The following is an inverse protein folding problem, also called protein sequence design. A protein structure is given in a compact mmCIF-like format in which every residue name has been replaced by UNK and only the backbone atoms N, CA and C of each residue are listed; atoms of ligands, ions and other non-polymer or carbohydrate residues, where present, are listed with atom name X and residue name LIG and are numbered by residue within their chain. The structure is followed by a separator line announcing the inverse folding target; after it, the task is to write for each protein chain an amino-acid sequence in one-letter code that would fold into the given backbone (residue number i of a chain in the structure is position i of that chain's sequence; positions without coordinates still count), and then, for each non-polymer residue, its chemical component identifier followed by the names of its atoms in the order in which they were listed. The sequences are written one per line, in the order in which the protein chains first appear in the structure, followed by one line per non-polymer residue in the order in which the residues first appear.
data_IF_267872387092
#
_entry.id   IF_267872387092
#
_cell.length_a   1.000
_cell.length_b   1.000
_cell.length_c   1.000
_cell.angle_alpha   90.00
_cell.angle_beta   90.00
_cell.angle_gamma   90.00
#
_symmetry.space_group_name_H-M   'P 1'
#
loop_
_entity.id
_entity.type
_entity.pdbx_description
1 polymer ?
#
# COMPACT_ATOMS: atom_id res chain seq x y z
N UNK A 1 -7.73 -6.47 -16.51
CA UNK A 1 -7.67 -7.43 -15.42
C UNK A 1 -6.41 -6.63 -14.31
N UNK A 2 -7.39 -6.80 -13.05
CA UNK A 2 -6.79 -5.89 -12.05
C UNK A 2 -5.30 -7.43 -11.47
N UNK A 3 -5.27 -6.68 -10.81
CA UNK A 3 -3.68 -7.62 -10.28
C UNK A 3 -3.60 -7.24 -8.63
N UNK A 4 -3.42 -8.28 -7.87
CA UNK A 4 -3.72 -8.26 -6.58
C UNK A 4 -2.18 -9.06 -5.93
N UNK A 5 -1.50 -8.17 -5.31
CA UNK A 5 -0.19 -8.21 -4.30
C UNK A 5 -0.47 -8.10 -2.92
N UNK A 6 -0.28 -9.23 -2.59
CA UNK A 6 -0.58 -9.07 -1.13
C UNK A 6 1.09 -9.19 0.24
N UNK A 7 1.44 -7.99 0.45
CA UNK A 7 2.65 -8.07 1.24
C UNK A 7 1.84 -9.13 2.48
N UNK A 8 3.15 -9.95 2.81
CA UNK A 8 2.61 -11.25 4.14
C UNK A 8 3.82 -10.90 4.86
N UNK A 9 3.13 -11.03 6.07
CA UNK A 9 4.40 -11.13 7.62
C UNK A 9 3.83 -12.50 8.58
N UNK A 10 2.80 -13.28 8.08
CA UNK A 10 2.77 -14.32 8.89
C UNK A 10 2.30 -15.44 8.40
N UNK A 11 2.67 -16.74 8.59
CA UNK A 11 1.91 -17.88 7.82
C UNK A 11 0.47 -18.63 8.03
N UNK A 12 -0.71 -17.81 8.85
CA UNK A 12 -1.51 -17.87 9.33
C UNK A 12 -2.45 -17.24 7.69
N UNK A 13 -3.30 -18.48 6.96
CA UNK A 13 -4.08 -18.16 6.03
C UNK A 13 -5.30 -17.41 6.21
N UNK A 14 -6.09 -17.33 7.34
CA UNK A 14 -7.20 -16.92 7.53
C UNK A 14 -7.09 -15.01 7.50
N UNK A 15 -5.95 -14.26 7.65
CA UNK A 15 -5.92 -12.84 7.20
C UNK A 15 -5.92 -12.52 6.01
N UNK A 16 -6.10 -13.41 4.92
CA UNK A 16 -5.78 -13.25 3.69
C UNK A 16 -7.15 -13.47 2.92
N UNK A 17 -8.12 -14.25 3.35
CA UNK A 17 -9.43 -14.69 2.94
C UNK A 17 -10.18 -13.49 2.75
N UNK A 18 -10.84 -12.74 3.37
CA UNK A 18 -11.57 -11.58 3.28
C UNK A 18 -10.86 -10.68 1.81
N UNK A 19 -9.56 -9.96 2.38
CA UNK A 19 -9.08 -9.50 1.17
C UNK A 19 -9.25 -9.90 -0.49
N UNK A 20 -8.97 -11.33 -0.60
CA UNK A 20 -9.09 -11.83 -1.76
C UNK A 20 -9.79 -12.12 -2.19
N UNK A 21 -10.99 -12.58 -1.32
CA UNK A 21 -12.63 -12.62 -1.94
C UNK A 21 -13.28 -11.56 -2.42
N UNK A 22 -12.86 -10.41 -1.72
CA UNK A 22 -13.24 -8.90 -2.28
C UNK A 22 -12.88 -8.66 -3.57
N UNK A 23 -11.34 -8.75 -3.36
CA UNK A 23 -10.84 -8.30 -4.62
C UNK A 23 -11.48 -8.85 -5.67
N UNK A 24 -11.93 -10.83 -5.98
CA UNK A 24 -11.85 -11.47 -6.90
C UNK A 24 -13.24 -11.47 -7.46
N UNK A 25 -14.50 -10.86 -6.36
CA UNK A 25 -15.78 -10.43 -6.85
C UNK A 25 -15.72 -8.81 -8.05
N UNK A 26 -14.54 -7.77 -7.29
CA UNK A 26 -14.45 -6.65 -7.90
C UNK A 26 -13.26 -7.01 -9.15
N UNK A 27 -13.29 -7.90 -9.36
CA UNK A 27 -12.44 -8.51 -11.03
C UNK A 27 -11.07 -8.71 -11.08
N UNK A 28 -10.06 -9.19 -9.93
CA UNK A 28 -8.95 -9.60 -9.68
C UNK A 28 -9.40 -10.92 -10.45
N UNK A 29 -7.97 -10.95 -11.14
CA UNK A 29 -7.98 -12.34 -11.73
C UNK A 29 -6.16 -13.07 -11.63
N UNK A 30 -5.45 -12.36 -10.79
CA UNK A 30 -4.26 -12.63 -10.69
C UNK A 30 -3.84 -12.25 -8.94
N UNK A 31 -3.05 -13.31 -7.92
CA UNK A 31 -2.65 -13.13 -6.79
C UNK A 31 -1.58 -13.26 -6.80
N UNK A 32 -0.76 -12.44 -6.36
CA UNK A 32 0.64 -12.84 -5.86
C UNK A 32 1.02 -12.64 -3.97
N UNK A 33 1.74 -13.45 -3.33
CA UNK A 33 1.78 -13.27 -1.98
C UNK A 33 3.22 -13.00 -2.58
N UNK A 34 3.61 -11.77 -1.45
CA UNK A 34 5.21 -11.30 -1.30
C UNK A 34 5.40 -11.14 0.08
N UNK A 35 6.27 -11.95 0.28
CA UNK A 35 7.27 -11.56 1.24
C UNK A 35 8.29 -10.42 1.09
N UNK A 36 8.69 -9.66 1.84
CA UNK A 36 9.91 -8.62 2.47
C UNK A 36 10.36 -9.06 3.04
N UNK A 37 12.28 -9.77 2.60
CA UNK A 37 12.72 -10.40 3.24
C UNK A 37 13.72 -9.79 3.87
N UNK A 38 14.31 -10.12 5.16
CA UNK A 38 15.30 -9.80 5.90
C UNK A 38 14.98 -10.42 7.54
N UNK A 39 16.23 -9.71 8.23
CA UNK A 39 16.29 -10.50 9.47
C UNK A 39 15.24 -9.96 10.62
N UNK A 40 14.47 -8.94 10.25
CA UNK A 40 13.14 -8.42 11.01
C UNK A 40 11.92 -9.45 11.72
N UNK A 41 11.76 -9.91 10.61
CA UNK A 41 10.31 -10.95 10.74
C UNK A 41 11.37 -12.43 10.16
N UNK A 42 10.21 -13.46 10.80
CA UNK A 42 10.73 -14.51 10.27
C UNK A 42 10.08 -15.23 8.88
N UNK A 43 10.95 -15.78 8.56
CA UNK A 43 10.41 -16.05 7.09
C UNK A 43 9.41 -16.91 6.77
N UNK A 44 7.82 -16.77 6.14
CA UNK A 44 6.64 -17.20 5.55
C UNK A 44 6.88 -18.08 4.53
N UNK A 45 5.97 -19.48 4.92
CA UNK A 45 6.44 -20.41 3.79
C UNK A 45 5.54 -20.44 2.87
N UNK A 46 5.82 -19.23 2.06
CA UNK A 46 4.54 -18.82 1.08
C UNK A 46 3.61 -19.70 -0.09
N UNK A 47 4.53 -21.33 0.17
CA UNK A 47 4.06 -21.87 -1.12
C UNK A 47 2.84 -22.63 -0.12
N UNK A 48 3.16 -23.25 0.80
CA UNK A 48 2.37 -23.76 1.99
C UNK A 48 1.23 -22.57 2.40
N UNK A 49 1.64 -21.10 2.79
CA UNK A 49 0.96 -19.94 2.95
C UNK A 49 -0.29 -20.17 1.55
N UNK A 50 0.22 -20.40 0.48
CA UNK A 50 -0.67 -20.27 -0.60
C UNK A 50 -1.54 -21.42 -0.43
N UNK A 51 -0.93 -22.79 -0.71
CA UNK A 51 -1.96 -23.96 -0.33
C UNK A 51 -3.16 -23.65 0.22
N UNK A 52 -2.40 -23.86 1.63
CA UNK A 52 -3.27 -23.13 2.98
C UNK A 52 -4.46 -22.57 2.33
N UNK A 53 -4.14 -21.23 1.94
CA UNK A 53 -5.74 -20.43 1.86
C UNK A 53 -6.74 -20.59 0.74
N UNK A 54 -5.71 -21.54 -0.52
CA UNK A 54 -6.41 -22.15 -1.30
C UNK A 54 -7.37 -23.46 -0.99
N UNK A 55 -6.82 -24.43 0.04
CA UNK A 55 -7.66 -25.21 1.12
C UNK A 55 -8.47 -24.60 1.72
N UNK A 56 -8.29 -23.52 2.13
CA UNK A 56 -9.27 -22.65 3.13
C UNK A 56 -10.60 -22.64 2.40
N UNK A 57 -10.38 -21.83 1.08
CA UNK A 57 -11.57 -21.38 -0.21
C UNK A 57 -12.13 -22.66 -0.11
N UNK A 58 -11.07 -23.89 -0.69
CA UNK A 58 -12.23 -25.10 -1.07
C UNK A 58 -12.88 -25.86 -0.08
N UNK A 59 -12.45 -25.40 1.14
CA UNK A 59 -13.03 -26.42 2.88
C UNK A 59 -14.62 -25.32 2.89
N UNK A 60 -14.67 -24.02 2.45
CA UNK A 60 -15.83 -22.87 2.51
C UNK A 60 -16.54 -23.23 1.43
N UNK A 61 -16.37 -23.59 0.03
CA UNK A 61 -16.56 -24.05 -0.53
C UNK A 61 -17.59 -24.98 -0.34
N UNK A 62 -17.01 -26.21 0.24
CA UNK A 62 -18.16 -26.70 0.87
C UNK A 62 -18.92 -27.01 2.21
N UNK A 63 -18.70 -25.81 2.53
CA UNK A 63 -19.38 -25.51 3.80
C UNK A 63 -18.97 -25.42 5.16
N UNK A 64 -17.46 -26.25 5.15
CA UNK A 64 -16.83 -26.53 6.45
C UNK A 64 -15.74 -25.25 6.45
N UNK A 65 -15.58 -24.05 7.65
CA UNK A 65 -14.44 -23.49 8.06
C UNK A 65 -13.61 -24.39 8.90
N UNK A 66 -12.01 -24.39 8.24
CA UNK A 66 -11.25 -24.20 8.93
C UNK A 66 -10.24 -23.28 9.79
N UNK A 67 -10.54 -23.45 11.05
CA UNK A 67 -9.48 -22.68 11.99
C UNK A 67 -8.08 -22.72 11.85
N UNK A 68 -7.08 -21.71 11.25
CA UNK A 68 -5.63 -21.75 11.54
C UNK A 68 -5.43 -21.27 13.13
N UNK A 69 -4.26 -21.88 13.46
CA UNK A 69 -3.26 -21.05 14.47
C UNK A 69 -1.73 -21.65 14.13
N UNK A 70 -1.28 -20.65 13.23
CA UNK A 70 -0.19 -20.79 12.31
C UNK A 70 -0.39 -21.94 10.87
N UNK A 71 0.41 -22.72 11.15
CA UNK A 71 1.15 -23.77 9.75
C UNK A 71 -0.01 -24.87 9.84
N UNK A 72 -1.08 -24.49 11.28
CA UNK A 72 -1.49 -26.09 11.29
C UNK A 72 -2.78 -25.72 11.43
N UNK A 73 -4.25 -26.56 11.03
CA UNK A 73 -5.22 -26.47 11.35
C UNK A 73 -5.63 -26.89 12.70
N UNK A 74 -6.86 -26.65 13.34
CA UNK A 74 -6.80 -26.55 14.66
C UNK A 74 -7.93 -27.00 15.33
N UNK A 75 -9.13 -26.67 14.31
CA UNK A 75 -10.33 -26.67 14.78
C UNK A 75 -10.98 -26.79 12.92
N UNK A 76 -12.32 -27.52 12.91
CA UNK A 76 -13.10 -27.51 11.78
C UNK A 76 -14.18 -27.43 12.29
N UNK A 77 -15.18 -26.49 11.74
CA UNK A 77 -16.66 -26.26 11.88
C UNK A 77 -17.76 -26.55 10.69
N UNK A 78 -18.52 -27.60 10.48
CA UNK A 78 -19.56 -27.69 10.08
C UNK A 78 -20.51 -26.70 9.78
N UNK A 79 -20.37 -25.50 8.58
CA UNK A 79 -21.36 -24.42 8.80
C UNK A 79 -23.01 -24.59 8.76
N UNK A 80 -22.88 -25.96 8.47
CA UNK A 80 -24.56 -26.85 8.11
C UNK A 80 -25.43 -26.47 9.84
N UNK A 81 -24.79 -26.19 10.32
CA UNK A 81 -24.96 -26.61 12.06
C UNK A 81 -24.89 -24.62 12.59
N UNK A 82 -24.62 -24.15 11.80
CA UNK A 82 -24.96 -22.44 12.26
C UNK A 82 -25.58 -21.75 11.03
N UNK A 83 -25.89 -22.07 10.08
CA UNK A 83 -26.71 -21.19 8.64
C UNK A 83 -27.35 -21.91 8.05
N UNK A 84 -29.10 -21.45 7.89
CA UNK A 84 -30.03 -22.57 7.18
C UNK A 84 -29.34 -22.56 5.79
N UNK A 85 -30.19 -23.28 5.08
CA UNK A 85 -29.90 -24.07 3.38
C UNK A 85 -29.80 -22.96 2.61
N UNK A 86 -30.67 -21.61 2.52
CA UNK A 86 -30.23 -20.62 1.66
C UNK A 86 -28.85 -19.83 2.16
N UNK A 87 -28.63 -19.26 3.42
CA UNK A 87 -27.27 -18.66 3.58
C UNK A 87 -26.19 -19.50 2.98
N UNK A 88 -26.51 -20.80 3.47
CA UNK A 88 -25.52 -21.90 3.55
C UNK A 88 -24.87 -22.31 1.57
N UNK A 89 -25.86 -21.82 1.13
CA UNK A 89 -25.68 -22.30 -0.05
C UNK A 89 -25.19 -20.92 -0.92
N UNK A 90 -25.50 -19.38 -1.14
CA UNK A 90 -24.87 -18.29 -1.24
C UNK A 90 -23.18 -18.45 -0.54
N UNK A 91 -23.19 -18.98 0.59
CA UNK A 91 -21.68 -18.94 1.11
C UNK A 91 -21.01 -19.69 0.10
N UNK A 92 -21.32 -21.19 -0.19
CA UNK A 92 -20.90 -22.15 -0.93
C UNK A 92 -20.49 -21.40 -2.18
N UNK A 93 -21.22 -20.60 -2.80
CA UNK A 93 -20.94 -20.01 -3.87
C UNK A 93 -20.02 -19.05 -4.44
N UNK A 94 -20.19 -18.39 -3.03
CA UNK A 94 -18.98 -16.91 -3.02
C UNK A 94 -17.91 -17.88 -2.74
N UNK A 95 -17.87 -18.60 -2.60
CA UNK A 95 -16.11 -18.69 -2.21
C UNK A 95 -15.60 -19.90 -3.03
N UNK A 96 -16.60 -20.54 -4.23
CA UNK A 96 -16.24 -21.23 -5.36
C UNK A 96 -15.92 -20.37 -6.28
N UNK A 97 -16.23 -19.41 -6.77
CA UNK A 97 -16.09 -18.37 -7.63
C UNK A 97 -14.38 -17.91 -7.50
N UNK A 98 -14.05 -18.18 -6.46
CA UNK A 98 -12.28 -17.77 -6.11
C UNK A 98 -11.35 -19.72 -6.40
N UNK A 99 -12.23 -20.66 -6.51
CA UNK A 99 -11.52 -21.61 -6.91
C UNK A 99 -11.65 -21.64 -8.72
N UNK A 100 -11.74 -20.95 -9.55
CA UNK A 100 -11.51 -21.18 -10.98
C UNK A 100 -10.52 -20.86 -11.67
N UNK A 101 -9.99 -21.88 -12.37
CA UNK A 101 -8.98 -21.84 -13.10
C UNK A 101 -8.37 -20.67 -14.04
N UNK A 102 -9.45 -19.82 -14.16
CA UNK A 102 -9.26 -17.97 -14.62
C UNK A 102 -8.31 -17.62 -13.75
N UNK A 103 -8.27 -17.89 -11.95
CA UNK A 103 -7.72 -17.10 -11.47
C UNK A 103 -6.02 -17.46 -11.13
N UNK A 104 -5.07 -16.66 -11.63
CA UNK A 104 -3.75 -17.03 -11.33
C UNK A 104 -2.90 -17.03 -10.07
N UNK A 105 -2.14 -18.09 -9.38
CA UNK A 105 -1.81 -17.65 -8.38
C UNK A 105 -0.37 -17.40 -8.41
N UNK A 106 0.17 -16.81 -7.66
CA UNK A 106 1.94 -17.35 -7.39
C UNK A 106 2.50 -16.58 -6.26
N UNK A 107 3.91 -16.76 -5.89
CA UNK A 107 4.82 -15.94 -4.79
C UNK A 107 5.92 -15.57 -5.49
N UNK A 108 6.38 -14.54 -4.45
CA UNK A 108 7.29 -13.60 -4.81
C UNK A 108 8.23 -13.20 -3.48
N UNK A 109 9.37 -12.99 -3.48
CA UNK A 109 10.01 -12.61 -2.30
C UNK A 109 10.55 -11.61 -2.80
N UNK A 110 11.28 -10.65 -2.25
CA UNK A 110 11.75 -9.23 -2.71
C UNK A 110 12.77 -8.75 -1.16
N UNK A 111 14.21 -8.58 -1.58
CA UNK A 111 15.19 -8.11 -0.35
C UNK A 111 14.67 -7.05 0.11
N UNK A 112 14.41 -6.50 1.82
CA UNK A 112 14.30 -5.38 1.40
C UNK A 112 14.98 -4.14 1.02
N UNK A 113 16.39 -4.29 1.16
CA UNK A 113 17.08 -3.28 -0.16
C UNK A 113 16.44 -2.77 -1.34
N UNK A 114 15.60 -4.15 -1.82
CA UNK A 114 14.93 -3.74 -3.55
C UNK A 114 13.50 -3.06 -3.09
N UNK A 115 12.92 -3.43 -1.95
CA UNK A 115 11.47 -2.72 -1.91
C UNK A 115 10.98 -1.72 -2.52
N UNK A 116 11.57 -0.78 -2.84
CA UNK A 116 11.42 0.25 -3.44
C UNK A 116 11.01 -0.13 -5.31
N UNK A 117 12.66 -0.40 -5.44
CA UNK A 117 12.93 -0.95 -7.02
C UNK A 117 11.47 -2.11 -7.72
N UNK A 118 11.13 -3.15 -6.46
CA UNK A 118 10.16 -3.85 -7.05
C UNK A 118 8.78 -2.96 -7.13
N UNK A 119 8.81 -2.26 -6.08
CA UNK A 119 6.95 -1.78 -5.51
C UNK A 119 6.84 -0.09 -7.11
N UNK A 120 8.39 0.37 -7.53
CA UNK A 120 8.44 1.04 -9.10
C UNK A 120 8.02 0.21 -9.95
N UNK A 121 8.44 -1.09 -10.17
CA UNK A 121 8.02 -2.08 -11.28
C UNK A 121 7.25 -2.44 -11.24
N UNK A 122 5.93 -2.38 -10.48
CA UNK A 122 4.38 -2.63 -9.82
C UNK A 122 3.95 -1.40 -10.41
N UNK A 123 4.10 -0.52 -10.10
CA UNK A 123 3.61 0.81 -10.71
C UNK A 123 3.47 1.14 -11.62
N UNK A 124 5.05 0.76 -12.63
CA UNK A 124 4.38 0.90 -14.21
C UNK A 124 3.45 -0.03 -14.74
N UNK A 125 2.94 -0.62 -13.82
CA UNK A 125 1.98 -2.07 -14.46
C UNK A 125 0.27 -1.31 -14.26
N UNK A 126 -0.85 -0.94 -15.07
CA UNK A 126 -2.11 -1.06 -14.98
C UNK A 126 -2.76 -1.83 -13.93
N UNK A 127 -3.84 -0.96 -13.05
CA UNK A 127 -4.95 -1.44 -12.20
C UNK A 127 -3.94 -2.94 -11.59
N UNK A 128 -3.00 -2.27 -10.90
CA UNK A 128 -2.40 -3.01 -9.98
C UNK A 128 -3.15 -2.35 -8.09
N UNK A 129 -3.33 -3.57 -7.09
CA UNK A 129 -3.21 -3.37 -6.04
C UNK A 129 -2.93 -3.53 -5.03
N UNK A 130 -2.10 -3.21 -4.27
CA UNK A 130 -1.34 -3.52 -3.48
C UNK A 130 -1.88 -3.86 -1.98
N UNK A 131 -2.42 -4.83 -1.42
CA UNK A 131 -2.72 -5.38 0.35
C UNK A 131 -1.31 -5.38 1.24
N UNK A 132 -1.78 -4.17 2.39
CA UNK A 132 -1.10 -4.63 3.31
C UNK A 132 -2.02 -4.74 4.81
N UNK A 133 -3.26 -5.47 4.71
CA UNK A 133 -3.92 -5.86 5.71
C UNK A 133 -3.38 -7.13 6.63
N UNK A 134 -2.28 -8.07 6.27
CA UNK A 134 -1.35 -8.27 7.82
C UNK A 134 -0.04 -8.55 7.35
N UNK A 135 0.27 -6.71 6.97
CA UNK A 135 2.09 -6.57 7.07
C UNK A 135 2.19 -5.81 8.35
N UNK A 136 3.04 -6.69 9.15
CA UNK A 136 3.57 -6.20 10.42
C UNK A 136 3.86 -4.91 10.41
N UNK A 137 3.69 -3.73 11.49
CA UNK A 137 4.11 -2.53 11.47
C UNK A 137 5.49 -2.59 11.15
N UNK A 138 6.32 -2.81 11.53
CA UNK A 138 7.71 -2.69 10.99
C UNK A 138 8.14 -2.17 9.12
N UNK A 139 6.77 -2.69 8.64
CA UNK A 139 7.04 -2.86 6.89
C UNK A 139 6.29 -1.90 6.50
N UNK A 140 5.01 -1.23 7.44
CA UNK A 140 3.91 -1.20 6.77
C UNK A 140 4.01 0.12 6.20
N UNK A 141 4.69 1.25 7.06
CA UNK A 141 5.64 2.28 7.05
C UNK A 141 6.69 2.47 5.73
N UNK A 142 7.47 1.85 5.49
CA UNK A 142 8.07 1.47 4.03
C UNK A 142 7.34 1.25 2.44
N UNK A 143 6.45 0.14 3.15
CA UNK A 143 5.85 -0.07 1.72
C UNK A 143 4.56 1.26 1.28
N UNK A 144 4.42 1.81 2.31
CA UNK A 144 3.54 2.93 2.00
C UNK A 144 3.99 4.29 1.65
N UNK A 145 5.46 4.22 1.99
CA UNK A 145 6.27 5.72 1.48
C UNK A 145 6.71 5.23 0.20
N UNK A 146 7.16 4.16 -0.31
CA UNK A 146 7.73 3.90 -1.72
C UNK A 146 6.51 3.56 -2.33
N UNK A 147 5.24 3.18 -2.11
CA UNK A 147 4.46 3.58 -2.86
C UNK A 147 3.56 4.81 -3.25
N UNK A 148 3.66 6.09 -2.34
CA UNK A 148 3.77 6.98 -2.92
C UNK A 148 4.49 7.40 -3.39
N UNK A 149 5.87 7.35 -3.39
CA UNK A 149 6.63 7.98 -4.00
C UNK A 149 6.85 7.78 -5.94
N UNK A 150 6.21 6.05 -6.02
CA UNK A 150 6.08 5.79 -7.40
C UNK A 150 5.13 5.71 -7.57
N UNK A 151 4.63 6.76 -6.95
CA UNK A 151 2.36 6.96 -7.43
C UNK A 151 1.56 5.96 -7.65
N UNK A 152 1.70 4.60 -6.47
CA UNK A 152 0.64 3.67 -6.73
C UNK A 152 -0.36 4.50 -6.00
N UNK A 153 -1.45 4.21 -6.89
CA UNK A 153 -2.61 4.66 -6.38
C UNK A 153 -3.75 3.66 -5.30
N UNK A 154 -3.51 2.77 -5.82
CA UNK A 154 -4.35 1.72 -4.34
C UNK A 154 -3.39 0.63 -3.75
N UNK A 155 -3.63 1.34 -2.65
CA UNK A 155 -2.51 0.62 -1.48
C UNK A 155 -3.60 0.60 -0.18
N UNK A 156 -4.13 -0.70 -0.22
CA UNK A 156 -5.75 -1.35 0.44
C UNK A 156 -5.09 -1.75 1.67
N UNK A 157 -5.73 -1.86 2.65
CA UNK A 157 -6.31 -2.80 3.96
C UNK A 157 -7.89 -3.04 4.20
N UNK A 158 -7.99 -4.16 4.69
CA UNK A 158 -9.45 -4.71 5.13
C UNK A 158 -9.16 -4.32 6.86
N UNK A 159 -10.37 -3.65 6.82
CA UNK A 159 -10.54 -2.94 8.20
C UNK A 159 -11.58 -3.59 8.77
N UNK A 160 -12.02 -4.20 9.64
CA UNK A 160 -13.25 -4.42 10.55
C UNK A 160 -13.74 -3.04 10.90
N UNK A 161 -14.91 -2.54 11.11
CA UNK A 161 -15.89 -1.44 11.49
C UNK A 161 -16.24 -1.95 12.82
N UNK A 162 -15.57 -3.10 13.54
CA UNK A 162 -16.48 -3.31 14.84
C UNK A 162 -15.56 -4.37 15.63
N UNK A 163 -15.33 -4.61 16.95
CA UNK A 163 -14.40 -5.26 17.55
C UNK A 163 -14.77 -6.88 17.49
N UNK A 164 -14.09 -7.57 16.65
CA UNK A 164 -14.05 -8.90 16.18
C UNK A 164 -14.28 -10.03 17.64
N UNK A 165 -14.90 -10.68 17.28
CA UNK A 165 -15.33 -11.72 18.25
C UNK A 165 -14.37 -12.83 17.70
N UNK A 166 -13.49 -13.45 18.63
CA UNK A 166 -12.46 -14.61 17.87
C UNK A 166 -13.08 -15.77 18.75
N UNK A 167 -13.97 -16.02 19.50
CA UNK A 167 -14.41 -17.70 20.22
C UNK A 167 -15.64 -18.11 18.78
N UNK A 168 -15.88 -16.84 17.68
CA UNK A 168 -16.47 -17.19 16.68
C UNK A 168 -16.17 -16.81 15.25
N UNK A 169 -14.79 -17.00 15.28
CA UNK A 169 -13.51 -16.67 14.15
C UNK A 169 -14.48 -17.01 12.30
N UNK A 170 -15.67 -17.40 12.20
CA UNK A 170 -16.39 -17.97 11.21
C UNK A 170 -17.05 -16.20 10.92
N UNK A 171 -17.78 -15.73 12.00
CA UNK A 171 -18.71 -14.41 11.88
C UNK A 171 -17.66 -13.45 11.71
N UNK A 172 -16.59 -13.38 11.19
CA UNK A 172 -15.51 -12.33 10.97
C UNK A 172 -15.33 -12.50 9.56
N UNK A 173 -15.70 -13.65 8.58
CA UNK A 173 -15.52 -13.93 7.00
C UNK A 173 -16.87 -13.00 6.50
N UNK A 174 -15.94 -12.78 5.50
CA UNK A 174 -16.40 -12.06 4.23
C UNK A 174 -17.62 -12.43 3.98
N UNK A 175 -18.41 -13.37 3.54
CA UNK A 175 -20.02 -13.20 3.99
C UNK A 175 -20.69 -12.87 4.69
N UNK A 176 -20.68 -12.88 5.98
CA UNK A 176 -21.29 -12.55 7.25
C UNK A 176 -21.29 -11.42 7.19
N UNK A 177 -19.58 -10.67 7.13
CA UNK A 177 -19.26 -9.17 7.17
C UNK A 177 -20.01 -8.25 5.85
N UNK A 178 -20.28 -9.08 4.85
CA UNK A 178 -20.96 -8.00 3.77
C UNK A 178 -22.12 -7.93 3.96
N UNK A 179 -23.00 -8.93 4.55
CA UNK A 179 -24.75 -9.16 4.98
C UNK A 179 -24.63 -7.44 5.82
N UNK A 180 -23.89 -7.20 6.70
CA UNK A 180 -23.97 -6.06 7.36
C UNK A 180 -23.09 -4.61 7.20
N UNK A 181 -22.54 -5.08 6.53
CA UNK A 181 -21.39 -3.80 5.59
C UNK A 181 -20.07 -3.66 7.17
N UNK A 182 -20.45 -5.12 7.38
CA UNK A 182 -19.42 -5.01 9.26
C UNK A 182 -17.51 -4.56 8.77
N UNK A 183 -17.49 -4.26 7.33
CA UNK A 183 -16.11 -4.30 6.66
C UNK A 183 -15.76 -2.67 6.07
N UNK A 184 -14.83 -2.34 5.81
CA UNK A 184 -14.27 -1.72 4.94
C UNK A 184 -12.74 -2.08 4.17
N UNK A 185 -12.87 -2.20 2.64
CA UNK A 185 -11.87 -2.27 1.76
C UNK A 185 -11.25 -0.54 1.84
N UNK A 186 -10.11 -0.27 2.58
CA UNK A 186 -9.84 0.97 2.37
C UNK A 186 -8.46 1.72 1.52
N UNK A 187 -8.90 2.33 0.66
CA UNK A 187 -7.31 2.62 0.39
C UNK A 187 -6.77 3.65 1.19
N UNK A 188 -5.39 3.45 1.42
CA UNK A 188 -4.53 4.41 2.22
C UNK A 188 -4.24 5.61 2.23
N UNK A 189 -4.31 5.43 0.49
CA UNK A 189 -3.73 6.89 -0.16
C UNK A 189 -4.98 7.92 0.02
N UNK A 190 -6.34 7.60 -0.37
CA UNK A 190 -7.37 8.39 -0.24
C UNK A 190 -8.18 8.65 0.59
N UNK A 191 -7.11 8.49 2.01
CA UNK A 191 -7.93 9.09 3.59
C UNK A 191 -7.87 10.11 3.21
N UNK A 192 -8.49 10.86 4.45
CA UNK A 192 -8.31 12.39 4.38
C UNK A 192 -7.27 13.13 5.12
N UNK A 193 -6.66 12.45 6.33
CA UNK A 193 -5.42 12.86 7.03
C UNK A 193 -4.26 12.83 6.07
N UNK A 194 -4.31 11.88 4.96
CA UNK A 194 -3.49 11.54 3.76
C UNK A 194 -3.81 12.55 2.65
N UNK A 195 -4.71 12.81 2.56
CA UNK A 195 -4.75 13.88 1.31
C UNK A 195 -4.60 15.14 2.31
N UNK A 196 -4.86 15.81 2.99
CA UNK A 196 -4.51 16.77 4.07
C UNK A 196 -2.94 17.24 4.02
N UNK A 197 -2.57 15.62 4.41
CA UNK A 197 -1.06 15.49 4.84
C UNK A 197 -0.05 15.57 3.33
N UNK A 198 -0.29 15.00 2.44
CA UNK A 198 0.53 15.41 1.26
C UNK A 198 0.04 16.44 -0.05
N UNK A 199 -1.17 17.08 0.74
CA UNK A 199 -1.14 18.56 0.06
C UNK A 199 0.03 19.46 1.22
N UNK A 200 0.13 19.34 2.47
CA UNK A 200 1.36 19.88 3.22
C UNK A 200 2.79 19.90 2.45
N UNK A 201 2.91 18.41 2.11
CA UNK A 201 4.12 18.29 2.22
C UNK A 201 4.31 18.91 0.35
N UNK A 202 3.55 18.84 -0.60
CA UNK A 202 3.23 19.73 -1.63
C UNK A 202 3.47 21.32 -1.57
N UNK A 203 2.57 21.61 -0.58
CA UNK A 203 2.69 23.52 -0.28
C UNK A 203 4.16 23.47 0.35
N UNK A 204 4.51 22.72 1.19
CA UNK A 204 6.14 23.01 1.67
C UNK A 204 7.02 22.65 0.38
N UNK A 205 7.19 22.24 -0.37
CA UNK A 205 8.26 21.93 -1.72
C UNK A 205 7.96 22.81 -2.94
N UNK A 206 6.58 23.17 -3.25
CA UNK A 206 6.44 24.40 -4.07
C UNK A 206 7.49 25.81 -3.90
N UNK A 207 7.44 25.96 -2.40
CA UNK A 207 8.27 27.03 -2.26
C UNK A 207 9.57 26.70 -2.94
N UNK A 208 10.26 25.82 -2.42
CA UNK A 208 11.72 25.07 -3.15
C UNK A 208 11.73 25.38 -4.59
N UNK A 209 10.96 24.49 -4.49
CA UNK A 209 10.81 24.74 -6.64
C UNK A 209 10.39 25.76 -7.34
N UNK A 210 9.80 26.77 -6.90
CA UNK A 210 9.11 28.14 -7.52
C UNK A 210 11.06 28.73 -7.00
N UNK A 211 11.67 28.29 -5.74
CA UNK A 211 12.82 29.11 -5.72
C UNK A 211 13.91 28.78 -6.19
N UNK A 212 13.92 27.52 -7.09
CA UNK A 212 14.93 26.86 -7.74
C UNK A 212 14.55 27.15 -9.37
N UNK A 213 13.41 27.65 -10.09
CA UNK A 213 13.19 28.55 -10.81
C UNK A 213 13.49 29.68 -11.23
N UNK A 214 13.21 30.28 -9.92
CA UNK A 214 13.36 31.88 -9.60
C UNK A 214 14.60 31.89 -9.98
N UNK A 215 15.77 30.93 -9.64
CA UNK A 215 17.24 31.25 -9.35
C UNK A 215 17.69 31.27 -10.40
N UNK A 216 17.28 30.25 -11.91
CA UNK A 216 17.73 30.01 -12.66
C UNK A 216 17.76 31.03 -13.62
N UNK A 217 16.34 31.58 -13.49
CA UNK A 217 15.61 32.64 -14.20
C UNK A 217 16.85 33.95 -13.71
N UNK A 218 16.91 34.26 -12.91
CA UNK A 218 17.57 35.41 -12.13
C UNK A 218 19.19 35.29 -12.59
N UNK A 219 19.74 34.07 -12.34
CA UNK A 219 21.37 34.37 -12.91
C UNK A 219 21.43 34.02 -14.15
N UNK A 220 20.18 33.94 -15.06
CA UNK A 220 20.39 33.98 -16.35
C UNK A 220 19.94 35.70 -16.91
N UNK A 221 19.37 36.25 -16.45
CA UNK A 221 18.87 37.83 -16.36
C UNK A 221 20.07 38.56 -15.96
N UNK A 222 20.82 37.99 -14.94
CA UNK A 222 22.18 38.80 -14.83
C UNK A 222 23.30 38.54 -15.79
N UNK A 223 23.30 37.12 -15.83
CA UNK A 223 24.50 36.77 -17.11
C UNK A 223 23.93 37.22 -18.51
N UNK A 224 23.34 37.45 -19.07
CA UNK A 224 22.36 38.30 -19.94
C UNK A 224 22.84 39.74 -19.59
N UNK A 225 22.07 40.53 -18.67
CA UNK A 225 23.01 41.63 -18.55
C UNK A 225 24.35 42.04 -18.43
N UNK A 226 25.08 41.17 -17.93
CA UNK A 226 26.46 41.18 -17.57
C UNK A 226 26.97 40.95 -19.27
N UNK A 227 26.72 40.62 -20.34
CA UNK A 227 27.09 40.41 -21.55
C UNK A 227 26.99 41.56 -22.29
N UNK A 228 25.44 42.18 -21.92
CA UNK A 228 25.37 43.79 -22.83
C UNK A 228 25.68 44.87 -21.79
N UNK A 229 25.98 45.21 -20.66
CA UNK A 229 26.13 46.10 -19.99
C UNK A 229 27.77 46.43 -19.29
N UNK A 230 27.92 45.09 -19.19
CA UNK A 230 29.95 44.90 -18.75
C UNK A 230 29.56 44.79 -17.67
N UNK A 231 30.94 44.27 -17.27
CA UNK A 231 30.86 43.83 -15.84
C UNK A 231 31.35 45.19 -14.51
N UNK A 232 31.18 45.97 -15.53
CA UNK A 232 31.69 47.68 -14.13
C UNK A 232 30.61 48.27 -13.67
N UNK A 233 29.26 47.90 -14.82
CA UNK A 233 27.74 48.77 -13.99
C UNK A 233 27.68 48.52 -13.11
N UNK A 234 27.86 49.62 -12.56
CA UNK A 234 26.75 49.73 -11.33
C UNK A 234 25.55 49.07 -10.53
N UNK A 235 25.15 49.11 -11.37
CA UNK A 235 23.56 47.75 -11.52
C UNK A 235 24.42 46.00 -11.74
N UNK A 236 24.86 46.06 -12.20
CA UNK A 236 25.44 44.75 -11.94
C UNK A 236 26.08 44.26 -11.05
N UNK A 237 26.76 45.44 -10.27
CA UNK A 237 27.51 45.41 -8.85
C UNK A 237 26.29 44.96 -7.84
N UNK A 238 25.18 45.67 -8.11
CA UNK A 238 23.97 46.07 -6.66
C UNK A 238 23.23 44.57 -7.19
N UNK A 239 22.98 44.11 -8.52
CA UNK A 239 22.69 42.80 -8.40
C UNK A 239 23.02 41.82 -7.77
N UNK A 240 24.43 41.55 -8.54
CA UNK A 240 25.68 40.75 -7.91
C UNK A 240 25.31 40.58 -5.92
N UNK A 241 25.42 41.73 -5.10
CA UNK A 241 25.26 42.01 -3.93
C UNK A 241 24.20 41.27 -3.47
N UNK A 242 23.04 41.70 -3.71
CA UNK A 242 21.63 41.32 -3.17
C UNK A 242 21.53 39.76 -3.46
N UNK A 243 21.86 39.42 -4.97
CA UNK A 243 22.08 37.96 -5.23
C UNK A 243 23.10 36.90 -4.35
N UNK A 244 23.89 37.13 -3.87
CA UNK A 244 25.10 36.90 -2.81
C UNK A 244 24.19 36.41 -1.30
N UNK A 245 23.38 37.55 -1.03
CA UNK A 245 22.97 38.21 0.13
C UNK A 245 22.25 36.53 0.24
N UNK A 246 21.01 37.00 -0.56
CA UNK A 246 19.67 36.19 -1.04
C UNK A 246 20.54 34.88 -1.09
N UNK A 247 21.78 34.41 -1.65
CA UNK A 247 22.23 32.95 -1.63
C UNK A 247 22.59 32.24 -0.87
N UNK A 248 23.22 33.51 0.46
CA UNK A 248 23.76 32.89 2.09
C UNK A 248 22.42 32.71 2.71
N UNK A 249 21.23 33.30 2.71
CA UNK A 249 20.22 33.37 3.40
C UNK A 249 19.31 31.93 2.87
N UNK A 250 19.38 31.60 1.44
CA UNK A 250 18.38 30.60 1.28
C UNK A 250 19.32 29.25 2.16
N UNK A 251 20.91 29.11 1.28
CA UNK A 251 21.55 27.86 2.35
C UNK A 251 21.21 28.60 3.65
N UNK A 252 21.01 29.20 4.37
CA UNK A 252 20.96 28.95 6.15
C UNK A 252 19.57 28.18 6.37
N UNK A 253 18.63 28.56 5.21
CA UNK A 253 17.00 28.40 5.50
C UNK A 253 16.76 26.78 4.90
N UNK A 254 17.98 26.73 4.03
CA UNK A 254 17.70 25.18 3.69
C UNK A 254 18.66 23.85 4.86
N UNK A 255 19.61 24.40 5.39
CA UNK A 255 20.31 23.90 6.57
C UNK A 255 20.15 23.84 7.88
N UNK A 256 19.17 24.77 8.46
CA UNK A 256 18.41 25.19 9.33
C UNK A 256 16.93 25.85 8.92
N UNK A 257 16.37 24.54 8.55
CA UNK A 257 14.62 25.16 8.30
C UNK A 257 14.11 25.35 10.29
N UNK A 258 13.80 26.79 9.84
CA UNK A 258 12.64 26.89 10.84
C UNK A 258 11.81 25.98 11.35
N UNK A 259 11.90 25.15 12.07
CA UNK A 259 11.07 23.84 13.08
C UNK A 259 10.42 24.98 13.80
N UNK A 260 8.94 25.40 13.04
CA UNK A 260 7.83 25.60 13.97
C UNK A 260 7.50 24.85 15.01
N UNK A 261 7.56 25.82 16.24
CA UNK A 261 7.05 25.45 17.66
C UNK A 261 5.31 24.81 17.63
#
# INVERSE_FOLDING_TARGET
MKDLYIFVTTDRPDQYLNPIVHCIEQGVRKIVFIQVKDDRIKEVRLNSLQTNVYSLLQSLSNGIYKYYTGDSTEKEIELEAIYNASDLAELKAKYALCLTDSISWSVDRVEYSQLRSFISNLGKRKNVILDVTSVSKVYIGDIFACSLLENINNLCTFELIFAPNYEKPWEILIHDLAKNEGYKYVNLIETEIFKKSGQSILIKTTPLLASIIGTVIFVSVTLAATFVLGFNSTFIQVVSIIGTVLGIISFFLVYFPVRGK
#
